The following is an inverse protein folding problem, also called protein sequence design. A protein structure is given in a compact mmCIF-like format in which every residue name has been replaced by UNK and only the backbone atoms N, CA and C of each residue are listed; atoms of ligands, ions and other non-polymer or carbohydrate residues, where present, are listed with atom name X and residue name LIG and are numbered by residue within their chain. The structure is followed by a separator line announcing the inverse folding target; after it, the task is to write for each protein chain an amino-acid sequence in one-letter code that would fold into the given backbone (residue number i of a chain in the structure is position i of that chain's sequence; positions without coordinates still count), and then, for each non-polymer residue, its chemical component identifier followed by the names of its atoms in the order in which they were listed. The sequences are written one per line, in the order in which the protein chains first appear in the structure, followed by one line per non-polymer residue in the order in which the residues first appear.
data_IF_116525903239
#
_entry.id   IF_116525903239
#
_cell.length_a   1.000
_cell.length_b   1.000
_cell.length_c   1.000
_cell.angle_alpha   90.00
_cell.angle_beta   90.00
_cell.angle_gamma   90.00
#
_symmetry.space_group_name_H-M   'P 1'
#
loop_
_entity.id
_entity.type
_entity.pdbx_description
1 polymer ?
#
# COMPACT_ATOMS: atom_id res chain seq x y z
N UNK A 1 -67.17 30.67 -23.25
CA UNK A 1 -66.34 29.94 -22.17
C UNK A 1 -66.06 28.71 -22.45
N UNK A 2 -65.01 28.28 -22.71
CA UNK A 2 -64.13 26.88 -21.79
C UNK A 2 -62.84 26.92 -22.47
N UNK A 3 -61.80 27.05 -21.68
CA UNK A 3 -60.38 27.81 -22.24
C UNK A 3 -59.74 26.68 -22.76
N UNK A 4 -59.03 26.75 -23.59
CA UNK A 4 -57.73 25.27 -23.61
C UNK A 4 -57.01 25.83 -22.50
N UNK A 5 -56.18 24.35 -22.32
CA UNK A 5 -54.71 24.13 -21.47
C UNK A 5 -54.04 23.03 -21.47
N UNK A 6 -53.67 22.96 -22.39
CA UNK A 6 -52.29 21.87 -23.12
C UNK A 6 -51.01 21.92 -21.90
N UNK A 7 -50.88 21.64 -20.62
CA UNK A 7 -49.81 21.50 -19.86
C UNK A 7 -48.62 21.14 -20.35
N UNK A 8 -47.84 21.63 -21.00
CA UNK A 8 -46.52 20.75 -21.17
C UNK A 8 -45.61 20.66 -20.70
N UNK A 9 -44.90 19.53 -20.16
CA UNK A 9 -44.08 19.30 -19.51
C UNK A 9 -42.19 19.89 -20.04
N UNK A 10 -42.23 21.21 -19.68
CA UNK A 10 -40.76 21.38 -19.65
C UNK A 10 -39.85 20.56 -18.60
N UNK A 11 -39.00 19.73 -19.38
CA UNK A 11 -38.14 18.98 -19.43
C UNK A 11 -36.57 19.77 -19.26
N UNK A 12 -35.95 20.39 -17.93
CA UNK A 12 -35.02 21.22 -17.72
C UNK A 12 -33.46 20.32 -17.54
N UNK A 13 -33.27 20.17 -18.57
CA UNK A 13 -32.09 19.29 -18.94
C UNK A 13 -31.06 20.37 -18.32
N UNK A 14 -30.44 20.14 -17.04
CA UNK A 14 -29.41 20.96 -16.49
C UNK A 14 -28.37 20.21 -17.10
N UNK A 15 -27.15 20.71 -17.84
CA UNK A 15 -25.83 20.43 -18.20
C UNK A 15 -25.28 19.56 -17.15
N UNK A 16 -25.01 18.56 -17.11
CA UNK A 16 -23.58 17.96 -16.35
C UNK A 16 -22.05 19.15 -17.08
N UNK A 17 -22.29 19.96 -16.15
CA UNK A 17 -20.47 20.60 -16.24
C UNK A 17 -19.72 19.56 -15.89
N UNK A 18 -18.81 19.01 -16.75
CA UNK A 18 -18.22 18.13 -16.67
C UNK A 18 -16.71 19.19 -16.06
N UNK A 19 -16.33 19.22 -14.71
CA UNK A 19 -15.33 19.38 -14.15
C UNK A 19 -14.21 19.47 -14.75
N UNK A 20 -14.11 20.93 -15.70
CA UNK A 20 -12.15 20.48 -16.16
C UNK A 20 -11.46 21.34 -15.36
N UNK A 21 -10.84 20.30 -14.57
CA UNK A 21 -10.26 20.74 -13.43
C UNK A 21 -8.82 21.77 -14.33
N UNK A 22 -8.55 23.02 -14.01
CA UNK A 22 -7.55 23.87 -14.92
C UNK A 22 -6.16 23.23 -14.93
N UNK A 23 -5.40 23.63 -15.72
CA UNK A 23 -4.54 22.75 -16.34
C UNK A 23 -3.30 23.01 -14.98
N UNK A 24 -2.79 21.91 -14.22
CA UNK A 24 -1.89 21.53 -13.27
C UNK A 24 -0.94 22.57 -13.59
N UNK A 25 -0.66 23.73 -12.52
CA UNK A 25 0.50 24.63 -12.36
C UNK A 25 1.69 23.55 -12.69
N UNK A 26 3.07 24.01 -12.98
CA UNK A 26 4.04 23.14 -13.08
C UNK A 26 4.86 23.68 -11.95
N UNK A 27 5.03 22.68 -11.32
CA UNK A 27 5.69 22.33 -9.77
C UNK A 27 7.55 23.15 -9.90
N UNK A 28 7.58 23.75 -8.79
CA UNK A 28 8.75 24.40 -8.82
C UNK A 28 9.49 23.17 -7.89
N UNK A 29 10.76 22.85 -9.19
CA UNK A 29 11.43 22.41 -8.61
C UNK A 29 12.80 23.02 -7.51
N UNK A 30 13.41 22.76 -6.40
CA UNK A 30 13.97 23.21 -5.65
C UNK A 30 15.72 22.33 -5.21
N UNK A 31 16.54 22.39 -5.59
CA UNK A 31 17.84 21.89 -5.92
C UNK A 31 19.00 22.20 -5.38
N UNK A 32 18.93 21.15 -3.52
CA UNK A 32 20.20 22.09 -3.00
C UNK A 32 21.59 21.35 -3.27
N UNK A 33 22.23 22.02 -3.38
CA UNK A 33 23.65 21.37 -3.50
C UNK A 33 23.93 21.39 -2.61
N UNK A 34 25.11 20.22 -1.43
CA UNK A 34 25.32 20.00 -0.41
C UNK A 34 26.61 19.34 -0.69
N UNK A 35 27.90 20.13 -1.06
CA UNK A 35 29.28 20.24 -0.69
C UNK A 35 30.53 20.21 0.10
N UNK A 36 31.10 19.15 0.17
CA UNK A 36 32.04 18.44 0.89
C UNK A 36 33.26 19.51 0.73
N UNK A 37 33.73 20.27 1.56
CA UNK A 37 34.87 21.03 1.72
C UNK A 37 35.86 20.83 2.70
N UNK A 38 35.62 19.44 3.24
CA UNK A 38 36.80 19.35 4.50
C UNK A 38 37.89 19.38 3.81
N UNK A 39 38.64 19.09 4.64
CA UNK A 39 40.23 18.61 4.29
C UNK A 39 40.58 17.66 3.29
N UNK A 40 39.79 16.69 3.40
CA UNK A 40 39.75 15.64 2.42
C UNK A 40 39.88 15.55 0.61
N UNK A 41 39.16 16.91 0.33
CA UNK A 41 38.68 17.31 -0.80
C UNK A 41 40.02 18.11 -1.33
N UNK A 42 41.42 18.01 -0.66
CA UNK A 42 41.93 18.84 -1.26
C UNK A 42 43.25 17.43 -1.59
N UNK A 43 42.64 16.59 -1.44
CA UNK A 43 43.57 15.29 -2.21
C UNK A 43 43.54 15.31 -3.48
N UNK A 44 44.79 15.17 -4.38
CA UNK A 44 44.85 15.04 -5.89
C UNK A 44 44.15 14.08 -6.26
N UNK A 45 42.89 13.71 -7.32
CA UNK A 45 42.48 13.16 -8.23
C UNK A 45 42.22 13.24 -9.98
N UNK A 46 43.43 12.79 -10.53
CA UNK A 46 43.29 12.54 -12.25
C UNK A 46 44.41 13.77 -12.69
N UNK A 47 45.16 13.84 -11.66
CA UNK A 47 45.65 15.38 -11.47
C UNK A 47 45.64 16.54 -11.16
N UNK A 48 43.90 16.72 -10.40
CA UNK A 48 44.08 17.80 -10.23
C UNK A 48 43.11 17.84 -8.26
N UNK A 49 43.26 18.64 -7.84
CA UNK A 49 42.18 18.60 -6.29
C UNK A 49 41.34 18.30 -6.62
N UNK A 50 40.69 17.18 -5.88
CA UNK A 50 39.09 16.93 -5.57
C UNK A 50 38.10 18.16 -5.76
N UNK A 51 38.62 18.70 -4.52
CA UNK A 51 37.63 19.93 -4.39
C UNK A 51 37.73 21.39 -5.68
N UNK A 52 38.75 21.12 -6.81
CA UNK A 52 38.80 22.09 -7.87
C UNK A 52 37.92 21.49 -8.83
N UNK A 53 37.66 20.10 -8.87
CA UNK A 53 37.03 19.32 -9.90
C UNK A 53 35.64 19.59 -9.76
N UNK A 54 35.30 19.44 -8.15
CA UNK A 54 33.91 19.56 -7.81
C UNK A 54 33.18 21.15 -8.05
N UNK A 55 33.92 22.14 -7.93
CA UNK A 55 33.69 23.34 -8.04
C UNK A 55 33.47 23.61 -9.37
N UNK A 56 34.56 23.17 -10.78
CA UNK A 56 33.96 23.50 -11.95
C UNK A 56 33.06 22.86 -12.80
N UNK A 57 32.08 21.45 -11.93
CA UNK A 57 31.60 21.05 -11.98
C UNK A 57 30.15 21.34 -11.64
N UNK A 58 30.03 21.77 -10.28
CA UNK A 58 28.99 22.72 -10.09
C UNK A 58 29.03 24.22 -10.38
N UNK A 59 29.77 24.60 -11.02
CA UNK A 59 29.76 25.80 -11.75
C UNK A 59 29.01 25.96 -13.33
N UNK A 60 29.67 24.07 -14.13
CA UNK A 60 28.96 24.25 -15.34
C UNK A 60 27.19 24.02 -15.15
N UNK A 61 27.51 23.22 -14.31
CA UNK A 61 25.55 22.44 -13.88
C UNK A 61 24.72 23.62 -13.59
N UNK A 62 25.75 24.55 -12.45
CA UNK A 62 24.75 25.87 -12.14
C UNK A 62 23.87 26.60 -13.50
N UNK A 63 24.93 26.58 -14.15
CA UNK A 63 24.96 27.36 -15.11
C UNK A 63 23.55 27.12 -16.40
N UNK A 64 24.14 25.66 -16.39
CA UNK A 64 22.45 24.70 -17.17
C UNK A 64 21.16 24.44 -16.48
N UNK A 65 21.78 24.61 -15.25
CA UNK A 65 20.42 24.82 -14.56
C UNK A 65 19.64 25.75 -14.72
N UNK A 66 20.56 27.06 -14.73
CA UNK A 66 19.89 28.09 -15.04
C UNK A 66 18.48 28.52 -15.96
N UNK A 67 19.23 27.59 -16.90
CA UNK A 67 18.05 27.66 -18.40
C UNK A 67 16.41 27.70 -17.73
N UNK A 68 16.38 26.40 -17.11
CA UNK A 68 14.94 25.67 -16.53
C UNK A 68 14.30 26.77 -16.39
N UNK A 69 12.74 26.76 -16.38
CA UNK A 69 11.59 27.67 -16.03
C UNK A 69 11.55 26.93 -14.37
N UNK A 70 10.96 27.53 -13.71
CA UNK A 70 10.41 26.91 -12.32
C UNK A 70 11.61 26.08 -11.76
N UNK A 71 12.57 25.94 -11.61
CA UNK A 71 13.65 25.40 -10.67
C UNK A 71 14.50 27.10 -9.62
N UNK A 72 14.89 26.11 -8.36
CA UNK A 72 15.29 27.19 -7.52
C UNK A 72 16.49 26.39 -6.85
N UNK A 73 17.13 26.99 -7.23
CA UNK A 73 18.76 26.59 -6.13
C UNK A 73 19.57 27.02 -5.19
N UNK A 74 20.10 26.55 -4.76
CA UNK A 74 20.64 27.10 -3.27
C UNK A 74 21.98 26.20 -3.05
N UNK A 75 22.63 26.58 -1.77
CA UNK A 75 24.20 26.09 -1.75
C UNK A 75 24.79 25.93 -0.26
N UNK A 76 24.69 25.07 0.27
CA UNK A 76 25.31 24.73 1.46
C UNK A 76 26.66 23.98 1.16
N UNK A 77 27.45 24.15 2.24
CA UNK A 77 28.81 23.73 2.20
C UNK A 77 29.18 23.38 3.61
N UNK A 78 29.81 22.49 3.78
CA UNK A 78 30.28 21.76 5.23
C UNK A 78 32.10 21.61 5.32
N UNK A 79 32.18 21.36 6.68
CA UNK A 79 33.75 21.73 6.48
C UNK A 79 34.86 22.83 5.98
N UNK A 80 33.82 23.88 5.41
CA UNK A 80 35.03 24.90 5.50
C UNK A 80 35.80 25.83 5.80
N UNK A 81 34.55 26.29 7.26
CA UNK A 81 34.61 27.01 8.36
C UNK A 81 36.01 27.01 9.21
N UNK A 82 36.15 25.87 9.60
CA UNK A 82 37.06 25.82 10.66
C UNK A 82 38.24 24.88 10.22
N UNK A 83 38.95 24.81 10.99
CA UNK A 83 40.28 23.44 10.99
C UNK A 83 40.16 22.50 11.52
N UNK A 84 40.65 21.32 10.75
CA UNK A 84 40.94 20.16 11.32
C UNK A 84 40.94 19.80 12.62
N UNK A 85 41.61 20.12 12.81
CA UNK A 85 42.18 20.39 14.54
C UNK A 85 41.07 20.72 15.23
N UNK A 86 40.36 21.79 15.31
CA UNK A 86 39.44 21.69 15.96
C UNK A 86 38.35 20.94 16.18
N UNK A 87 38.13 19.62 14.82
CA UNK A 87 37.44 19.06 15.39
C UNK A 87 35.83 19.22 15.60
N UNK A 88 35.58 20.30 14.68
CA UNK A 88 33.85 20.72 14.34
C UNK A 88 32.89 19.94 13.78
N UNK A 89 32.45 19.01 14.23
CA UNK A 89 31.19 18.36 14.26
C UNK A 89 30.47 19.19 13.38
N UNK A 90 30.00 20.32 13.83
CA UNK A 90 28.41 21.25 13.48
C UNK A 90 29.39 21.97 12.44
N UNK A 91 30.19 22.21 11.78
CA UNK A 91 31.02 23.19 10.76
C UNK A 91 30.31 22.88 9.65
N UNK A 92 28.82 23.32 9.02
CA UNK A 92 27.49 23.43 7.86
C UNK A 92 27.00 24.98 8.25
N UNK A 93 27.33 25.47 6.07
CA UNK A 93 26.48 26.92 6.55
C UNK A 93 26.12 26.79 5.11
N UNK A 94 24.70 27.51 5.52
CA UNK A 94 23.89 27.56 3.86
C UNK A 94 24.69 28.84 3.68
N UNK A 95 25.60 28.88 2.39
CA UNK A 95 26.14 29.63 1.83
C UNK A 95 25.33 30.18 0.65
N UNK A 96 24.60 29.65 0.18
CA UNK A 96 23.57 30.91 -0.82
C UNK A 96 22.49 30.13 -0.24
N UNK A 97 21.53 30.89 -0.07
CA UNK A 97 19.63 30.04 0.05
C UNK A 97 19.65 30.07 -1.51
N UNK A 98 17.88 29.48 -1.32
CA UNK A 98 17.14 28.88 -2.70
C UNK A 98 16.71 30.90 -3.26
N UNK A 99 16.79 30.49 -3.92
CA UNK A 99 16.74 31.60 -5.17
C UNK A 99 16.24 30.61 -6.86
N UNK A 100 15.73 31.91 -7.46
CA UNK A 100 15.65 31.82 -9.25
C UNK A 100 16.71 31.83 -9.82
N UNK A 101 16.83 31.57 -10.85
CA UNK A 101 17.98 31.89 -11.86
C UNK A 101 19.57 32.16 -11.11
N UNK A 102 19.96 31.54 -9.75
CA UNK A 102 20.92 31.92 -8.90
C UNK A 102 22.32 31.41 -8.94
N UNK A 103 22.37 30.95 -10.39
CA UNK A 103 23.77 30.31 -11.06
C UNK A 103 24.78 31.14 -10.25
N UNK A 104 24.63 32.52 -10.45
CA UNK A 104 25.64 33.33 -10.23
C UNK A 104 26.26 34.07 -9.30
N UNK A 105 25.25 33.84 -7.81
CA UNK A 105 25.84 33.87 -6.66
C UNK A 105 26.82 32.07 -5.84
N UNK A 106 25.83 30.97 -6.45
CA UNK A 106 26.61 29.93 -6.07
C UNK A 106 28.16 30.11 -6.99
N UNK A 107 28.04 30.34 -8.07
CA UNK A 107 29.58 30.74 -8.55
C UNK A 107 30.49 31.28 -8.21
N UNK A 108 29.58 32.44 -7.42
CA UNK A 108 30.66 33.13 -6.77
C UNK A 108 30.98 32.92 -5.29
N UNK A 109 30.44 32.23 -5.04
CA UNK A 109 30.68 31.39 -3.11
C UNK A 109 31.70 30.03 -3.70
N UNK A 110 31.37 29.92 -4.69
CA UNK A 110 32.26 28.29 -4.93
C UNK A 110 33.93 29.32 -5.05
N UNK A 111 34.03 30.09 -5.61
CA UNK A 111 35.60 30.98 -6.01
C UNK A 111 36.11 30.88 -4.67
N UNK A 112 35.15 30.98 -3.45
CA UNK A 112 36.04 31.49 -2.36
C UNK A 112 36.21 30.15 -1.52
N UNK A 113 35.80 29.25 -1.70
CA UNK A 113 35.93 27.77 -0.48
C UNK A 113 36.99 27.68 -0.78
N UNK A 114 37.57 26.53 0.31
CA UNK A 114 38.96 26.30 0.80
C UNK A 114 39.02 24.68 1.61
N UNK A 115 39.00 23.59 1.44
CA UNK A 115 39.13 22.53 1.98
C UNK A 115 39.75 22.66 3.06
N UNK A 116 39.25 22.31 4.41
CA UNK A 116 39.80 22.40 5.45
C UNK A 116 39.48 21.11 6.88
N UNK A 117 38.14 21.35 7.32
CA UNK A 117 38.02 20.71 8.44
C UNK A 117 37.59 19.43 8.49
N UNK A 118 36.68 19.04 8.80
CA UNK A 118 35.88 17.70 9.23
C UNK A 118 34.74 17.24 7.91
N UNK A 119 34.00 16.06 8.40
CA UNK A 119 33.47 15.89 7.65
C UNK A 119 31.75 15.84 7.99
N UNK A 120 31.34 16.59 8.25
CA UNK A 120 30.10 16.21 9.22
C UNK A 120 29.03 16.28 8.64
N UNK A 121 28.78 15.00 7.90
CA UNK A 121 27.44 14.55 6.92
C UNK A 121 26.28 14.56 7.37
N UNK A 122 25.95 13.73 8.47
CA UNK A 122 24.87 13.82 8.95
C UNK A 122 24.18 15.43 9.54
N UNK A 123 24.99 15.93 10.32
CA UNK A 123 24.58 17.11 10.91
C UNK A 123 24.14 18.25 9.77
N UNK A 124 24.40 18.17 8.38
CA UNK A 124 24.60 19.26 7.59
C UNK A 124 23.71 19.00 6.38
N UNK A 125 22.77 17.55 6.47
CA UNK A 125 22.05 17.12 6.21
C UNK A 125 20.37 17.28 7.12
N UNK A 126 20.78 17.05 8.45
CA UNK A 126 20.22 17.74 9.29
C UNK A 126 19.98 19.24 8.96
N UNK A 127 20.45 19.57 8.96
CA UNK A 127 20.72 21.35 8.71
C UNK A 127 19.97 21.98 7.20
N UNK A 128 20.24 20.95 6.18
CA UNK A 128 19.67 20.58 5.18
C UNK A 128 18.19 21.23 4.85
N UNK A 129 17.77 19.84 6.05
CA UNK A 129 16.13 19.45 5.81
C UNK A 129 15.54 21.55 6.41
N UNK A 130 16.11 22.26 7.29
CA UNK A 130 15.80 23.41 7.30
C UNK A 130 15.86 24.30 6.63
N UNK A 131 16.69 24.14 5.30
CA UNK A 131 16.86 25.29 4.39
C UNK A 131 15.73 25.32 3.17
N UNK A 132 15.32 24.28 3.07
CA UNK A 132 14.17 23.95 2.17
C UNK A 132 12.78 24.99 2.80
N UNK A 133 12.22 25.61 1.97
CA UNK A 133 11.31 26.37 1.84
C UNK A 133 9.87 25.15 2.24
N UNK A 134 9.46 25.61 3.14
CA UNK A 134 8.01 25.07 3.55
C UNK A 134 6.45 24.86 2.45
N UNK A 135 6.59 24.40 1.74
CA UNK A 135 6.02 23.80 0.63
C UNK A 135 5.88 22.45 -0.17
N UNK A 136 4.33 21.86 0.22
CA UNK A 136 4.37 20.54 -0.12
C UNK A 136 4.23 20.09 -1.71
N UNK A 137 3.81 21.07 -2.17
CA UNK A 137 3.83 21.24 -3.89
C UNK A 137 5.43 21.51 -4.88
N UNK A 138 6.03 21.83 -3.72
CA UNK A 138 7.65 21.84 -4.76
C UNK A 138 7.94 20.46 -4.67
N UNK A 139 9.17 20.06 -5.67
CA UNK A 139 9.69 18.79 -5.10
C UNK A 139 11.03 19.36 -4.56
N UNK A 140 11.59 18.86 -3.93
CA UNK A 140 13.14 18.76 -3.04
C UNK A 140 14.03 18.32 -3.31
N UNK A 141 15.04 18.53 -3.79
CA UNK A 141 16.22 17.46 -4.15
C UNK A 141 17.61 18.14 -3.47
N UNK A 142 18.40 17.19 -2.79
CA UNK A 142 19.27 17.42 -2.17
C UNK A 142 20.77 16.49 -2.71
N UNK A 143 21.50 17.08 -3.55
CA UNK A 143 22.65 16.46 -4.00
C UNK A 143 24.31 16.57 -3.31
N UNK A 144 24.15 15.87 -2.88
CA UNK A 144 25.10 15.19 -1.54
C UNK A 144 26.71 15.48 -2.62
N UNK A 145 27.67 16.28 -2.25
CA UNK A 145 28.51 15.74 -3.40
C UNK A 145 30.00 15.67 -2.25
N UNK A 146 30.38 14.65 -2.35
CA UNK A 146 31.29 14.42 -1.01
C UNK A 146 32.18 13.57 -1.52
N UNK A 147 33.78 13.52 -1.06
CA UNK A 147 34.76 12.40 -1.42
C UNK A 147 35.20 11.33 -0.59
N UNK A 148 33.99 10.84 0.85
CA UNK A 148 34.34 10.72 1.90
C UNK A 148 33.18 9.93 2.58
N UNK A 149 33.34 9.24 3.42
CA UNK A 149 32.15 8.67 4.95
C UNK A 149 32.31 10.04 6.20
N UNK A 150 31.11 9.99 6.82
CA UNK A 150 31.05 10.47 7.91
C UNK A 150 32.31 10.09 9.11
N UNK A 151 33.05 11.66 9.18
CA UNK A 151 34.06 11.34 10.17
C UNK A 151 33.37 12.30 11.79
N UNK A 152 32.28 12.49 11.59
CA UNK A 152 31.84 12.71 12.92
C UNK A 152 30.57 11.93 13.95
N UNK A 153 31.01 10.85 13.46
CA UNK A 153 29.90 9.68 14.09
C UNK A 153 28.72 9.53 14.28
N UNK A 154 27.66 10.24 12.99
CA UNK A 154 26.57 10.58 12.93
C UNK A 154 26.22 8.91 12.15
N UNK A 155 24.82 9.23 12.35
CA UNK A 155 24.35 7.95 11.10
C UNK A 155 23.38 8.70 9.86
N UNK A 156 23.92 8.49 8.88
CA UNK A 156 23.75 9.42 7.41
C UNK A 156 22.32 8.23 6.82
N UNK A 157 22.51 6.97 7.03
CA UNK A 157 21.33 6.60 6.94
C UNK A 157 19.65 7.00 7.66
N UNK A 158 19.89 6.80 8.65
CA UNK A 158 18.70 7.24 9.15
C UNK A 158 18.55 9.07 9.32
N UNK A 159 19.16 9.42 8.82
CA UNK A 159 18.92 10.77 8.60
C UNK A 159 18.51 11.42 7.28
N UNK A 160 18.85 10.06 6.61
CA UNK A 160 18.33 10.00 5.08
C UNK A 160 16.89 9.83 4.84
N UNK A 161 16.38 9.02 5.78
CA UNK A 161 15.26 8.49 5.94
C UNK A 161 14.58 9.62 6.84
N UNK A 162 15.14 9.83 7.56
CA UNK A 162 14.19 10.86 7.93
C UNK A 162 14.09 12.40 7.18
N UNK A 163 14.86 12.72 6.14
CA UNK A 163 14.65 13.48 4.90
C UNK A 163 13.64 12.87 4.01
N UNK A 164 13.70 11.63 3.88
CA UNK A 164 12.56 11.35 3.10
C UNK A 164 11.28 11.62 3.40
N UNK A 165 11.17 11.12 4.82
CA UNK A 165 9.82 11.17 5.24
C UNK A 165 9.17 13.07 5.55
N UNK A 166 10.23 13.97 5.05
CA UNK A 166 10.39 15.54 4.52
C UNK A 166 9.92 15.92 3.39
N UNK A 167 9.26 14.38 2.41
CA UNK A 167 9.71 14.96 1.36
C UNK A 167 11.19 15.11 0.73
N UNK A 168 12.64 15.37 0.78
CA UNK A 168 13.63 15.61 0.36
C UNK A 168 14.56 14.68 -0.08
N UNK A 169 14.83 14.40 -1.54
CA UNK A 169 15.50 13.60 -1.91
C UNK A 169 16.48 13.46 -1.94
N UNK A 170 17.51 13.05 -1.07
CA UNK A 170 18.72 12.69 -1.48
C UNK A 170 19.46 11.93 -2.49
N UNK A 171 20.53 12.73 -3.43
CA UNK A 171 21.01 12.12 -4.66
C UNK A 171 22.49 11.95 -3.73
N UNK A 172 23.18 10.86 -3.36
CA UNK A 172 24.57 10.98 -2.78
C UNK A 172 25.34 10.68 -4.57
N UNK A 173 26.89 12.16 -4.33
CA UNK A 173 27.63 11.50 -5.42
C UNK A 173 29.13 11.30 -4.60
N UNK A 174 29.74 10.64 -5.43
CA UNK A 174 31.12 10.70 -4.56
C UNK A 174 32.19 10.62 -5.34
N UNK A 175 33.24 11.23 -5.10
CA UNK A 175 34.23 11.72 -5.77
C UNK A 175 35.42 11.12 -5.85
N UNK A 176 35.90 10.01 -6.58
CA UNK A 176 37.30 9.48 -6.52
C UNK A 176 36.93 8.12 -5.59
N UNK A 177 36.29 7.37 -5.09
CA UNK A 177 36.56 6.25 -4.82
C UNK A 177 36.70 5.05 -5.92
N UNK A 178 38.16 4.60 -5.28
CA UNK A 178 38.50 3.45 -6.09
C UNK A 178 37.47 2.29 -6.20
N UNK A 179 37.78 1.17 -7.04
CA UNK A 179 37.13 0.33 -7.04
C UNK A 179 36.58 -1.17 -5.81
N UNK A 180 36.18 -0.47 -4.55
CA UNK A 180 36.55 -0.51 -3.00
C UNK A 180 35.22 -1.19 -2.56
N UNK A 181 34.59 -2.12 -3.12
CA UNK A 181 33.05 -2.71 -2.89
C UNK A 181 32.40 -2.05 -1.40
N UNK A 182 32.96 -1.86 -0.19
CA UNK A 182 32.79 -1.95 1.04
C UNK A 182 32.55 -0.47 1.23
N UNK A 183 32.58 0.29 0.52
CA UNK A 183 32.43 1.90 0.71
C UNK A 183 30.96 2.17 0.22
N UNK A 184 30.76 1.22 -1.05
CA UNK A 184 29.53 1.54 -1.48
C UNK A 184 27.93 0.71 -0.42
N UNK A 185 28.80 0.02 -0.11
CA UNK A 185 27.19 -0.94 0.64
C UNK A 185 27.48 0.41 2.10
N UNK A 186 27.95 1.17 2.70
CA UNK A 186 27.71 2.35 3.70
C UNK A 186 27.12 3.23 3.50
N UNK A 187 26.82 3.52 1.81
CA UNK A 187 26.27 4.71 1.37
C UNK A 187 25.04 4.42 0.48
N UNK A 188 24.52 3.18 0.51
CA UNK A 188 23.19 2.30 -0.05
C UNK A 188 22.02 2.98 0.32
N UNK A 189 22.63 3.65 1.93
CA UNK A 189 20.79 3.52 2.57
C UNK A 189 20.43 5.17 2.84
N UNK A 190 21.45 5.32 1.81
CA UNK A 190 21.40 6.91 1.34
C UNK A 190 20.77 7.05 0.17
N UNK A 191 20.39 6.29 -0.40
CA UNK A 191 19.87 5.78 -1.78
C UNK A 191 20.85 5.59 -2.66
N UNK A 192 19.98 5.30 -3.87
CA UNK A 192 21.27 5.31 -5.22
C UNK A 192 22.70 6.17 -5.36
N UNK A 193 23.47 5.39 -5.11
CA UNK A 193 24.85 6.27 -4.98
C UNK A 193 25.60 6.49 -6.57
N UNK A 194 26.24 7.31 -7.08
CA UNK A 194 26.73 7.36 -7.98
C UNK A 194 28.52 7.47 -8.05
N UNK A 195 29.12 6.54 -7.80
CA UNK A 195 30.47 7.10 -8.24
C UNK A 195 30.46 7.09 -9.37
N UNK A 196 32.09 8.04 -9.81
CA UNK A 196 32.75 8.08 -10.93
C UNK A 196 33.97 8.11 -10.85
N UNK A 197 34.74 6.94 -11.30
CA UNK A 197 36.14 6.55 -11.83
C UNK A 197 36.86 7.82 -11.91
N UNK A 198 36.49 8.63 -12.88
CA UNK A 198 36.89 9.76 -13.23
C UNK A 198 35.94 10.79 -13.46
N UNK A 199 37.05 12.58 -14.25
CA UNK A 199 35.80 13.48 -14.38
C UNK A 199 34.75 13.20 -15.83
N UNK A 200 34.86 12.81 -16.44
CA UNK A 200 33.95 12.82 -17.20
C UNK A 200 32.69 11.52 -16.78
N UNK A 201 33.22 10.86 -16.72
CA UNK A 201 32.09 9.71 -15.97
C UNK A 201 30.81 10.41 -14.86
N UNK A 202 31.97 11.38 -13.83
CA UNK A 202 31.24 12.19 -13.24
C UNK A 202 30.35 13.04 -13.75
N UNK A 203 30.47 14.17 -14.56
CA UNK A 203 29.54 15.06 -15.62
C UNK A 203 28.36 14.05 -16.24
N UNK A 204 28.63 13.21 -16.31
CA UNK A 204 27.74 12.02 -17.26
C UNK A 204 26.17 11.63 -16.44
N UNK A 205 27.03 11.23 -14.79
CA UNK A 205 25.78 10.87 -14.18
C UNK A 205 25.32 11.80 -13.48
N UNK A 206 25.71 12.87 -13.27
CA UNK A 206 25.10 14.06 -12.58
C UNK A 206 24.21 14.88 -13.41
N UNK A 207 24.79 15.17 -15.00
CA UNK A 207 23.64 15.18 -16.18
C UNK A 207 22.14 14.55 -16.13
N UNK A 208 22.76 13.21 -15.63
CA UNK A 208 21.51 12.09 -16.42
C UNK A 208 20.81 12.65 -15.01
N UNK A 209 21.29 12.57 -13.56
CA UNK A 209 20.51 12.68 -12.08
C UNK A 209 19.61 14.15 -12.42
N UNK A 210 19.84 14.54 -13.09
CA UNK A 210 19.71 16.21 -12.92
C UNK A 210 18.25 16.25 -14.44
N UNK A 211 18.32 15.58 -15.09
CA UNK A 211 17.43 15.09 -16.53
C UNK A 211 16.53 14.38 -16.15
N UNK A 212 16.81 13.43 -15.47
CA UNK A 212 15.75 12.87 -14.87
C UNK A 212 14.58 13.28 -13.65
N UNK A 213 15.41 14.55 -13.06
CA UNK A 213 14.67 15.46 -11.74
C UNK A 213 13.90 16.26 -12.47
N UNK A 214 13.70 16.46 -13.50
CA UNK A 214 13.52 17.90 -14.40
C UNK A 214 12.59 17.34 -15.52
N UNK A 215 12.76 15.93 -16.14
CA UNK A 215 12.01 15.42 -17.17
C UNK A 215 10.42 14.94 -16.66
N UNK A 216 9.30 14.97 -17.00
CA UNK A 216 7.85 14.80 -16.51
C UNK A 216 8.12 13.06 -16.93
N UNK A 217 7.77 12.61 -15.72
CA UNK A 217 7.36 11.34 -15.85
C UNK A 217 6.09 10.70 -15.77
N UNK A 218 5.87 9.81 -16.52
CA UNK A 218 4.15 9.35 -16.18
C UNK A 218 4.23 7.62 -16.19
N UNK A 219 3.19 7.46 -15.46
CA UNK A 219 2.52 6.55 -15.09
C UNK A 219 0.99 6.01 -15.63
N UNK A 220 1.21 4.71 -16.34
CA UNK A 220 -0.29 4.15 -16.19
C UNK A 220 -0.50 2.54 -15.71
N UNK A 221 -1.04 1.97 -15.09
CA UNK A 221 -1.14 0.89 -14.24
C UNK A 221 -2.33 0.76 -15.50
N UNK A 222 -2.21 -0.72 -15.19
CA UNK A 222 -2.85 -1.72 -16.53
C UNK A 222 -3.09 -2.70 -15.59
N UNK A 223 -4.69 -3.16 -15.32
CA UNK A 223 -5.17 -4.10 -14.30
C UNK A 223 -5.82 -5.30 -15.79
N UNK A 224 -5.43 -6.22 -15.34
CA UNK A 224 -5.87 -7.53 -16.46
C UNK A 224 -5.81 -8.79 -16.02
N UNK A 225 -7.08 -9.61 -16.49
CA UNK A 225 -7.58 -10.85 -16.36
C UNK A 225 -6.36 -11.71 -16.93
N UNK A 226 -6.52 -13.49 -16.32
CA UNK A 226 -5.19 -14.43 -16.21
C UNK A 226 -5.19 -14.46 -17.82
N UNK A 227 -5.92 -14.25 -18.55
CA UNK A 227 -5.28 -14.44 -20.00
C UNK A 227 -4.90 -12.16 -20.79
N UNK A 228 -4.19 -11.66 -19.50
CA UNK A 228 -3.73 -11.03 -19.81
C UNK A 228 -4.51 -9.54 -20.47
N UNK A 229 -5.54 -9.88 -20.69
CA UNK A 229 -6.89 -8.80 -21.77
C UNK A 229 -7.13 -7.68 -20.65
N UNK A 230 -7.23 -6.20 -20.93
CA UNK A 230 -6.95 -5.28 -19.98
C UNK A 230 -8.28 -5.13 -19.59
N UNK A 231 -8.86 -6.02 -18.98
CA UNK A 231 -10.54 -5.80 -18.34
C UNK A 231 -10.60 -4.93 -16.99
N UNK A 232 -9.88 -5.00 -16.55
CA UNK A 232 -10.04 -4.78 -14.69
C UNK A 232 -9.96 -3.26 -14.88
N UNK A 233 -11.06 -2.77 -13.64
CA UNK A 233 -10.89 -0.99 -13.50
C UNK A 233 -11.84 -1.17 -12.27
N UNK A 234 -11.47 0.12 -11.28
CA UNK A 234 -12.88 0.74 -10.37
C UNK A 234 -11.72 -0.19 -9.08
N UNK A 235 -10.69 -0.36 -8.78
CA UNK A 235 -10.34 -0.93 -7.82
C UNK A 235 -8.71 0.04 -7.38
N UNK A 236 -9.12 0.36 -5.59
CA UNK A 236 -8.37 0.89 -5.57
C UNK A 236 -6.75 0.59 -5.31
N UNK A 237 -5.70 1.63 -5.22
CA UNK A 237 -4.53 1.70 -5.52
C UNK A 237 -3.83 2.34 -4.58
N UNK A 238 -2.89 1.69 -3.76
CA UNK A 238 -2.27 1.85 -3.07
C UNK A 238 -0.79 2.26 -3.41
N UNK A 239 -0.21 3.16 -3.40
CA UNK A 239 1.42 3.18 -3.48
C UNK A 239 1.89 3.73 -2.17
N UNK A 240 2.65 2.65 -1.58
CA UNK A 240 3.84 2.61 -0.86
C UNK A 240 4.83 3.38 -1.13
N UNK A 241 5.45 4.07 -0.21
CA UNK A 241 7.37 4.45 -0.29
C UNK A 241 7.76 3.33 0.57
N UNK A 242 8.77 2.75 -0.64
CA UNK A 242 9.38 1.74 -0.19
C UNK A 242 10.46 1.57 0.71
N UNK A 243 10.82 3.07 1.29
CA UNK A 243 11.80 3.55 2.34
C UNK A 243 11.23 3.75 3.45
N UNK A 244 10.10 4.43 3.69
CA UNK A 244 8.90 4.28 4.45
C UNK A 244 8.06 4.01 5.27
N UNK A 245 7.50 3.17 4.12
CA UNK A 245 6.84 2.09 4.91
C UNK A 245 5.29 3.15 4.46
N UNK A 246 5.07 4.35 4.24
CA UNK A 246 3.49 4.83 4.35
C UNK A 246 3.12 4.91 2.90
N UNK A 247 2.02 4.73 2.63
CA UNK A 247 0.93 5.41 1.59
C UNK A 247 1.61 6.91 1.27
N UNK A 248 1.99 7.10 0.23
CA UNK A 248 2.15 8.64 -0.68
C UNK A 248 1.13 8.42 -1.86
N UNK A 249 0.34 7.49 -2.38
CA UNK A 249 -0.37 7.53 -3.22
C UNK A 249 -1.95 6.80 -3.30
N UNK A 250 -3.09 6.92 -3.12
CA UNK A 250 -3.81 6.54 -3.40
C UNK A 250 -5.07 6.79 -4.47
N UNK A 251 -5.45 5.69 -5.37
CA UNK A 251 -6.27 5.98 -6.67
C UNK A 251 -6.71 5.31 -6.83
N UNK A 252 -8.22 5.44 -7.20
CA UNK A 252 -9.35 4.40 -7.69
C UNK A 252 -8.70 3.99 -9.58
N UNK A 253 -8.67 2.79 -9.44
CA UNK A 253 -7.82 2.56 -11.69
C UNK A 253 -9.23 2.61 -11.87
N UNK A 254 -9.11 3.05 -13.50
CA UNK A 254 -9.62 3.97 -14.08
C UNK A 254 -9.29 3.20 -15.56
N UNK A 255 -10.14 3.21 -16.63
CA UNK A 255 -10.04 3.06 -17.77
C UNK A 255 -11.38 3.62 -18.70
N UNK A 256 -10.27 4.36 -19.94
CA UNK A 256 -11.48 5.15 -20.70
C UNK A 256 -12.57 3.94 -21.76
N UNK A 257 -13.80 4.62 -22.47
CA UNK A 257 -14.09 3.70 -23.08
C UNK A 257 -13.22 3.15 -24.35
N UNK A 258 -12.24 3.39 -24.83
CA UNK A 258 -11.24 2.37 -25.60
C UNK A 258 -10.56 2.08 -24.54
N UNK A 259 -10.70 1.42 -23.67
CA UNK A 259 -9.91 0.57 -22.35
C UNK A 259 -8.65 1.18 -22.52
N UNK A 260 -8.16 2.50 -22.35
CA UNK A 260 -6.93 2.89 -22.23
C UNK A 260 -6.96 3.44 -20.54
N UNK A 261 -6.07 2.72 -19.73
CA UNK A 261 -5.93 3.25 -18.55
C UNK A 261 -5.49 4.90 -18.12
N UNK A 262 -5.63 5.68 -17.62
CA UNK A 262 -5.38 7.20 -17.12
C UNK A 262 -3.86 7.42 -16.56
N UNK A 263 -3.63 8.42 -16.67
CA UNK A 263 -2.05 8.94 -16.54
C UNK A 263 -2.06 9.72 -15.28
N UNK A 264 -1.01 8.63 -14.24
CA UNK A 264 -1.21 8.80 -13.02
C UNK A 264 0.04 10.03 -12.70
N UNK A 265 -0.09 10.59 -11.99
CA UNK A 265 0.94 12.10 -11.52
C UNK A 265 1.70 11.75 -10.11
N UNK A 266 2.49 10.34 -10.44
CA UNK A 266 3.46 9.64 -9.61
C UNK A 266 4.74 9.95 -9.53
N UNK A 267 5.38 10.69 -8.28
CA UNK A 267 6.84 11.34 -8.35
C UNK A 267 7.94 9.83 -8.79
N UNK A 268 8.52 10.04 -9.72
CA UNK A 268 9.42 9.09 -10.18
C UNK A 268 10.68 9.20 -9.33
N UNK A 269 11.34 9.71 -8.94
CA UNK A 269 12.38 10.38 -7.36
C UNK A 269 12.40 8.85 -6.37
N UNK A 270 11.22 8.73 -6.18
CA UNK A 270 10.70 7.47 -4.97
C UNK A 270 10.79 6.04 -5.41
N UNK A 271 11.36 5.55 -4.87
CA UNK A 271 10.46 3.85 -4.62
C UNK A 271 9.09 3.60 -4.35
N UNK A 272 8.60 2.56 -5.00
CA UNK A 272 7.26 2.52 -4.18
C UNK A 272 7.16 0.61 -4.73
N UNK A 273 6.00 0.65 -3.35
CA UNK A 273 5.49 -0.77 -3.39
C UNK A 273 4.01 -0.03 -4.20
N UNK A 274 3.22 -1.52 -4.86
CA UNK A 274 1.98 -1.30 -5.25
C UNK A 274 1.01 -2.40 -4.56
N UNK A 275 0.01 -1.64 -3.72
CA UNK A 275 -1.18 -2.85 -3.62
C UNK A 275 -2.45 -2.59 -4.11
N UNK A 276 -2.95 -3.58 -5.05
CA UNK A 276 -4.02 -3.17 -5.29
C UNK A 276 -4.70 -3.99 -4.69
N UNK A 277 -5.81 -3.39 -4.41
CA UNK A 277 -6.47 -3.88 -3.31
C UNK A 277 -7.93 -4.58 -3.47
N UNK A 278 -7.53 -5.86 -4.82
CA UNK A 278 -8.25 -6.80 -4.87
C UNK A 278 -8.60 -7.43 -3.23
N UNK A 279 -9.49 -8.28 -3.39
CA UNK A 279 -9.89 -9.72 -2.10
C UNK A 279 -9.46 -10.86 -2.50
N UNK A 280 -8.39 -11.48 -2.11
CA UNK A 280 -6.90 -10.90 -1.46
C UNK A 280 -5.91 -9.75 -2.57
N UNK A 281 -5.66 -8.91 -1.49
CA UNK A 281 -5.05 -8.13 -2.21
C UNK A 281 -3.60 -8.13 -2.83
N UNK A 282 -3.78 -7.78 -4.18
CA UNK A 282 -1.95 -8.24 -5.06
C UNK A 282 -1.19 -7.05 -4.07
N UNK A 283 0.11 -7.66 -4.20
CA UNK A 283 1.42 -6.80 -3.59
C UNK A 283 2.22 -6.79 -4.74
N UNK A 284 2.77 -5.64 -5.32
CA UNK A 284 4.16 -5.83 -6.28
C UNK A 284 4.59 -4.76 -5.15
N UNK A 285 6.47 -5.22 -5.13
CA UNK A 285 7.17 -4.57 -4.46
C UNK A 285 8.30 -3.80 -5.56
N UNK A 286 8.65 -3.08 -5.01
CA UNK A 286 10.22 -2.96 -5.62
C UNK A 286 9.33 -2.11 -7.50
N UNK A 287 8.62 -0.41 -7.59
CA UNK A 287 8.14 -0.88 -8.86
C UNK A 287 9.16 -0.11 -9.73
N UNK A 288 9.22 -0.74 -11.37
CA UNK A 288 9.73 -0.10 -11.60
C UNK A 288 9.46 0.91 -12.69
N UNK A 289 9.61 2.16 -12.07
CA UNK A 289 9.58 3.55 -12.89
C UNK A 289 10.88 3.47 -13.29
N UNK A 290 10.79 3.82 -14.49
CA UNK A 290 11.75 5.05 -15.24
C UNK A 290 11.25 6.35 -15.18
N UNK A 291 12.41 7.01 -14.54
CA UNK A 291 12.01 8.62 -14.66
C UNK A 291 11.97 9.37 -15.73
N UNK A 292 11.52 10.30 -16.42
CA UNK A 292 11.97 11.32 -17.45
C UNK A 292 10.98 10.17 -18.51
N UNK A 293 10.17 9.19 -18.57
CA UNK A 293 9.49 8.17 -19.22
C UNK A 293 8.31 7.93 -19.15
N UNK A 294 7.99 7.38 -20.10
CA UNK A 294 6.26 7.13 -19.80
C UNK A 294 6.29 5.50 -19.37
N UNK A 295 5.45 5.14 -18.21
CA UNK A 295 5.95 4.07 -17.74
C UNK A 295 4.35 3.19 -17.95
N UNK A 296 4.04 1.78 -18.47
CA UNK A 296 3.06 1.41 -18.30
C UNK A 296 3.41 0.02 -17.42
N UNK A 297 2.76 0.31 -16.43
CA UNK A 297 2.78 -1.00 -15.29
C UNK A 297 1.85 -2.22 -15.59
N UNK A 298 1.65 -3.33 -15.69
CA UNK A 298 1.06 -4.37 -15.91
C UNK A 298 0.30 -5.25 -14.83
N UNK A 299 -0.93 -5.57 -14.27
CA UNK A 299 -0.90 -6.09 -13.36
C UNK A 299 -2.02 -7.32 -13.64
N UNK A 300 -1.48 -9.02 -13.46
CA UNK A 300 -2.62 -9.91 -13.59
C UNK A 300 -3.37 -9.65 -11.59
N UNK A 301 -5.08 -9.28 -12.81
CA UNK A 301 -5.69 -9.65 -11.15
C UNK A 301 -7.34 -9.51 -11.40
N UNK A 302 -7.23 -11.04 -11.87
CA UNK A 302 -8.13 -11.46 -12.84
C UNK A 302 -9.90 -11.47 -11.55
N UNK A 303 -10.71 -11.02 -11.41
CA UNK A 303 -11.99 -10.92 -10.52
C UNK A 303 -13.04 -11.44 -11.21
N UNK A 304 -13.63 -11.89 -10.32
CA UNK A 304 -15.47 -12.53 -10.34
C UNK A 304 -16.33 -12.03 -8.96
N UNK A 305 -17.19 -12.68 -8.94
CA UNK A 305 -18.28 -11.71 -7.98
C UNK A 305 -18.46 -13.18 -7.15
N UNK A 306 -18.52 -13.20 -5.82
CA UNK A 306 -19.24 -13.59 -4.85
C UNK A 306 -20.59 -13.43 -4.66
N UNK A 307 -22.06 -14.26 -4.77
CA UNK A 307 -22.88 -13.93 -4.30
C UNK A 307 -23.39 -14.64 -3.48
N UNK A 308 -23.61 -14.10 -1.68
CA UNK A 308 -24.26 -14.78 -0.35
C UNK A 308 -25.79 -14.82 -0.66
N UNK A 309 -26.59 -15.47 -1.00
CA UNK A 309 -27.97 -15.71 -1.18
C UNK A 309 -28.66 -16.68 -0.67
N UNK A 310 -29.49 -15.78 0.63
CA UNK A 310 -30.20 -16.91 1.34
C UNK A 310 -31.28 -17.85 0.94
N UNK A 311 -32.15 -18.28 1.74
CA UNK A 311 -33.12 -19.14 1.17
C UNK A 311 -34.40 -17.89 1.02
N UNK A 312 -35.01 -18.09 0.17
CA UNK A 312 -36.60 -17.15 0.06
C UNK A 312 -37.01 -17.86 1.18
N UNK A 313 -37.43 -16.92 2.66
CA UNK A 313 -37.96 -17.53 3.42
C UNK A 313 -38.02 -16.03 4.50
N UNK A 314 -38.78 -15.18 4.53
CA UNK A 314 -39.26 -14.60 5.29
C UNK A 314 -40.10 -14.58 6.81
N UNK A 315 -39.80 -14.53 7.87
CA UNK A 315 -38.44 -14.16 8.26
C UNK A 315 -37.97 -15.08 8.27
N UNK A 316 -36.63 -15.04 8.01
CA UNK A 316 -35.45 -15.81 8.41
C UNK A 316 -35.15 -16.28 9.62
N UNK A 317 -35.68 -17.61 10.24
CA UNK A 317 -34.94 -17.73 12.10
C UNK A 317 -33.90 -17.70 12.17
N UNK A 318 -32.82 -17.66 11.46
CA UNK A 318 -31.86 -17.20 11.29
C UNK A 318 -31.33 -15.59 12.37
N UNK A 319 -32.00 -15.21 11.51
CA UNK A 319 -31.95 -13.93 10.92
C UNK A 319 -31.12 -13.34 10.09
N UNK A 320 -29.72 -12.44 10.21
CA UNK A 320 -28.74 -12.36 9.25
C UNK A 320 -28.00 -13.37 9.08
N UNK A 321 -27.99 -14.29 9.01
CA UNK A 321 -26.88 -15.43 8.57
C UNK A 321 -25.09 -14.41 7.93
N UNK A 322 -24.22 -15.01 8.18
CA UNK A 322 -23.09 -14.69 8.09
C UNK A 322 -22.09 -15.71 7.42
N UNK A 323 -21.59 -15.30 6.42
CA UNK A 323 -20.01 -16.20 5.92
C UNK A 323 -19.24 -16.05 6.26
N UNK A 324 -17.99 -16.96 6.49
CA UNK A 324 -16.41 -16.31 6.35
C UNK A 324 -16.10 -17.03 4.94
N UNK A 325 -15.22 -16.52 4.37
CA UNK A 325 -14.42 -16.91 3.19
C UNK A 325 -12.77 -16.96 3.49
N UNK A 326 -12.35 -18.11 3.21
CA UNK A 326 -11.11 -18.40 2.86
C UNK A 326 -10.90 -18.94 1.61
N UNK A 327 -8.90 -18.45 1.30
CA UNK A 327 -8.73 -19.12 -0.30
C UNK A 327 -8.04 -20.40 0.46
N UNK A 328 -8.59 -21.16 -0.64
CA UNK A 328 -8.11 -22.77 -0.41
C UNK A 328 -7.10 -22.99 -0.01
N UNK A 329 -6.91 -23.54 1.01
CA UNK A 329 -5.33 -24.36 2.01
C UNK A 329 -4.89 -23.26 3.23
N UNK A 330 -5.71 -22.27 2.94
CA UNK A 330 -5.08 -20.96 4.23
C UNK A 330 -6.45 -20.95 4.92
N UNK A 331 -5.63 -20.83 6.34
CA UNK A 331 -6.98 -20.69 7.13
C UNK A 331 -7.03 -19.07 8.07
N UNK A 332 -6.24 -18.18 7.20
CA UNK A 332 -6.51 -16.73 7.02
C UNK A 332 -7.73 -16.25 6.34
N UNK A 333 -8.62 -15.52 7.00
CA UNK A 333 -9.76 -15.31 6.68
C UNK A 333 -9.41 -14.28 5.59
N UNK A 334 -10.11 -14.39 4.40
CA UNK A 334 -9.97 -13.34 2.93
C UNK A 334 -11.09 -11.80 3.61
N UNK A 335 -12.49 -12.18 3.84
CA UNK A 335 -13.35 -11.91 3.85
C UNK A 335 -14.70 -12.63 5.07
N UNK A 336 -15.54 -11.89 6.04
CA UNK A 336 -16.40 -11.88 6.55
C UNK A 336 -17.44 -11.06 5.78
N UNK A 337 -18.62 -11.77 5.42
CA UNK A 337 -19.70 -11.03 4.64
C UNK A 337 -20.99 -11.55 4.88
N UNK A 338 -22.48 -10.99 5.86
CA UNK A 338 -23.38 -11.15 5.75
C UNK A 338 -24.66 -11.75 4.25
N UNK A 339 -25.44 -12.88 4.32
CA UNK A 339 -25.69 -12.74 2.97
C UNK A 339 -27.13 -12.03 2.63
N UNK A 340 -27.13 -12.36 1.54
CA UNK A 340 -27.75 -10.70 0.73
C UNK A 340 -26.60 -10.01 0.15
N UNK A 341 -24.92 -10.06 0.63
CA UNK A 341 -23.94 -9.44 -0.21
C UNK A 341 -23.69 -9.88 -1.38
N UNK A 342 -22.43 -9.17 -2.12
CA UNK A 342 -22.25 -9.22 -3.46
C UNK A 342 -20.64 -8.71 -3.10
N UNK A 343 -19.79 -9.42 -3.42
CA UNK A 343 -18.41 -9.23 -3.57
C UNK A 343 -17.42 -9.55 -4.40
N UNK A 344 -16.90 -8.81 -5.03
CA UNK A 344 -15.77 -9.02 -6.36
C UNK A 344 -14.66 -9.69 -5.22
N UNK A 345 -13.86 -10.83 -5.85
CA UNK A 345 -12.77 -11.63 -5.20
C UNK A 345 -12.03 -12.09 -6.41
N UNK A 346 -10.74 -12.26 -6.15
CA UNK A 346 -9.48 -12.47 -6.78
C UNK A 346 -9.99 -13.73 -7.61
N UNK A 347 -9.57 -14.01 -8.74
CA UNK A 347 -9.99 -15.40 -9.61
C UNK A 347 -9.26 -16.44 -8.45
N UNK A 348 -9.35 -17.55 -8.03
CA UNK A 348 -8.77 -18.38 -7.32
C UNK A 348 -10.06 -19.88 -6.70
N UNK A 349 -9.33 -20.54 -5.77
CA UNK A 349 -10.37 -21.54 -5.51
C UNK A 349 -10.59 -20.49 -3.60
N UNK A 350 -11.89 -21.18 -3.33
CA UNK A 350 -12.32 -20.33 -1.41
C UNK A 350 -12.79 -21.81 -1.24
N UNK A 351 -12.71 -21.38 0.23
CA UNK A 351 -13.92 -22.52 1.20
C UNK A 351 -14.60 -21.32 1.69
N UNK A 352 -16.24 -21.06 1.59
CA UNK A 352 -16.99 -20.09 1.93
C UNK A 352 -17.85 -21.41 3.35
N UNK A 353 -17.39 -20.81 5.08
CA UNK A 353 -18.07 -20.96 6.02
C UNK A 353 -19.01 -20.28 6.27
N UNK A 354 -20.07 -20.74 5.73
CA UNK A 354 -21.47 -20.42 6.19
C UNK A 354 -22.20 -20.71 7.76
N UNK A 355 -21.79 -19.72 8.32
CA UNK A 355 -22.58 -19.58 9.72
C UNK A 355 -23.86 -20.20 10.27
N UNK A 356 -24.09 -21.42 10.05
CA UNK A 356 -25.35 -21.79 10.37
C UNK A 356 -24.85 -23.16 11.33
N UNK A 357 -26.32 -23.15 12.10
CA UNK A 357 -26.34 -24.64 12.72
C UNK A 357 -26.71 -26.20 12.56
N UNK A 358 -25.95 -27.09 11.99
CA UNK A 358 -24.06 -26.80 12.05
C UNK A 358 -23.95 -25.84 10.41
N UNK A 359 -22.83 -25.46 10.81
CA UNK A 359 -21.99 -24.86 9.99
C UNK A 359 -22.09 -25.51 8.52
N UNK A 360 -21.96 -24.98 7.53
CA UNK A 360 -22.03 -25.24 6.04
C UNK A 360 -20.36 -24.60 5.34
N UNK A 361 -19.68 -26.06 4.95
CA UNK A 361 -18.84 -25.35 3.83
C UNK A 361 -18.81 -25.58 2.53
N UNK A 362 -18.60 -24.65 1.78
CA UNK A 362 -18.83 -24.61 0.41
C UNK A 362 -17.52 -24.43 -0.18
N UNK A 363 -16.56 -25.55 -0.71
CA UNK A 363 -16.13 -25.20 -2.42
C UNK A 363 -16.32 -24.40 -3.01
N UNK A 364 -15.80 -23.06 -3.56
CA UNK A 364 -16.37 -22.52 -4.54
C UNK A 364 -15.43 -22.45 -5.40
N UNK A 365 -15.07 -22.02 -7.05
CA UNK A 365 -13.98 -21.35 -8.14
C UNK A 365 -14.52 -20.33 -8.45
N UNK A 366 -13.67 -18.98 -8.46
CA UNK A 366 -14.19 -17.86 -8.66
C UNK A 366 -13.47 -17.36 -9.84
N UNK A 367 -14.10 -17.05 -10.80
CA UNK A 367 -13.74 -17.05 -12.24
C UNK A 367 -13.98 -15.62 -12.74
N UNK A 368 -12.94 -15.07 -13.69
CA UNK A 368 -13.15 -13.99 -14.28
C UNK A 368 -14.34 -13.51 -14.87
N UNK A 369 -14.97 -12.35 -14.48
CA UNK A 369 -16.32 -12.04 -14.89
C UNK A 369 -17.85 -13.12 -14.42
N UNK A 370 -17.25 -13.68 -13.50
CA UNK A 370 -18.66 -14.64 -13.53
C UNK A 370 -19.10 -14.15 -12.29
N UNK A 371 -20.62 -14.92 -12.02
CA UNK A 371 -20.52 -14.68 -10.69
C UNK A 371 -21.00 -15.68 -10.18
N UNK A 372 -20.10 -16.21 -8.98
CA UNK A 372 -20.30 -17.84 -8.10
C UNK A 372 -21.21 -17.33 -6.68
N UNK A 373 -22.35 -17.82 -6.99
CA UNK A 373 -23.35 -18.18 -5.69
C UNK A 373 -23.56 -19.18 -4.81
N UNK A 374 -23.31 -18.74 -3.59
CA UNK A 374 -23.49 -19.53 -2.43
C UNK A 374 -24.71 -19.59 -1.63
N UNK A 375 -25.52 -20.96 -1.40
CA UNK A 375 -26.58 -20.54 -0.11
C UNK A 375 -26.49 -21.38 0.44
N UNK A 376 -27.65 -21.99 1.51
CA UNK A 376 -27.71 -22.76 2.11
C UNK A 376 -29.47 -22.95 2.24
N UNK A 377 -29.92 -24.13 2.74
CA UNK A 377 -31.37 -24.96 2.61
C UNK A 377 -32.22 -23.64 3.90
N UNK A 378 -32.88 -23.81 3.89
CA UNK A 378 -34.26 -23.13 4.30
C UNK A 378 -34.06 -23.99 5.77
N UNK A 379 -33.82 -23.36 7.16
CA UNK A 379 -33.57 -24.36 8.49
C UNK A 379 -35.21 -24.83 8.80
N UNK A 380 -35.18 -25.44 9.51
CA UNK A 380 -36.46 -25.98 10.49
C UNK A 380 -35.82 -25.50 12.10
N UNK A 381 -36.69 -26.10 12.30
CA UNK A 381 -37.15 -25.79 14.17
C UNK A 381 -36.91 -27.06 14.93
N UNK A 382 -36.01 -26.97 15.86
CA UNK A 382 -36.00 -28.11 17.26
C UNK A 382 -36.83 -27.28 18.08
N UNK A 383 -37.94 -27.95 18.72
CA UNK A 383 -38.11 -27.47 20.05
C UNK A 383 -38.27 -29.17 21.13
N UNK A 384 -37.73 -28.90 21.65
CA UNK A 384 -37.18 -30.08 23.10
C UNK A 384 -38.50 -29.33 23.81
N UNK A 385 -39.67 -30.27 24.37
CA UNK A 385 -40.91 -30.34 24.95
C UNK A 385 -40.45 -30.19 26.69
N UNK A 386 -39.51 -31.50 26.88
CA UNK A 386 -38.99 -31.93 28.24
C UNK A 386 -38.47 -30.48 29.10
N UNK A 387 -39.22 -30.27 30.20
CA UNK A 387 -38.00 -29.06 31.11
C UNK A 387 -37.28 -29.85 32.05
N UNK A 388 -36.33 -30.41 31.80
CA UNK A 388 -35.25 -31.07 32.90
C UNK A 388 -34.40 -30.22 32.87
N UNK A 389 -34.10 -30.07 34.43
CA UNK A 389 -32.24 -30.14 34.56
C UNK A 389 -31.29 -31.21 34.45
N UNK A 390 -30.32 -30.60 33.65
CA UNK A 390 -29.19 -31.90 33.32
C UNK A 390 -27.91 -31.28 32.00
N UNK A 391 -27.86 -32.53 31.73
CA UNK A 391 -26.73 -32.51 31.10
C UNK A 391 -26.53 -33.03 29.03
N UNK A 392 -26.40 -32.38 28.02
CA UNK A 392 -26.84 -33.17 27.05
C UNK A 392 -26.56 -31.83 25.53
N UNK A 393 -26.39 -32.80 25.09
CA UNK A 393 -25.72 -32.20 23.68
C UNK A 393 -26.82 -32.94 22.10
N UNK A 394 -26.03 -32.30 21.05
CA UNK A 394 -27.01 -32.35 19.93
C UNK A 394 -25.54 -33.00 19.15
N UNK A 395 -25.99 -33.80 18.13
CA UNK A 395 -24.90 -34.86 17.34
C UNK A 395 -25.55 -34.46 16.10
N UNK A 396 -24.89 -33.77 14.92
CA UNK A 396 -25.36 -34.52 13.61
C UNK A 396 -25.07 -35.55 13.40
N UNK A 397 -25.97 -36.40 12.24
CA UNK A 397 -25.71 -37.81 11.78
C UNK A 397 -25.06 -37.62 10.57
N UNK A 398 -24.01 -38.39 10.31
CA UNK A 398 -23.31 -38.38 9.28
C UNK A 398 -23.71 -39.14 8.26
N UNK A 399 -23.34 -39.31 7.01
CA UNK A 399 -23.78 -40.03 5.76
C UNK A 399 -22.76 -41.66 6.43
N UNK A 400 -21.74 -41.08 6.95
CA UNK A 400 -20.54 -42.29 6.94
C UNK A 400 -20.71 -43.04 8.56
N UNK A 401 -22.03 -42.83 8.84
CA UNK A 401 -22.40 -43.52 10.39
C UNK A 401 -21.50 -42.79 11.79
N UNK A 402 -20.75 -42.02 11.10
CA UNK A 402 -20.32 -40.88 11.91
C UNK A 402 -21.31 -39.61 12.50
N UNK A 403 -20.60 -39.20 14.01
CA UNK A 403 -21.58 -38.10 14.17
C UNK A 403 -20.63 -36.73 14.90
N UNK A 404 -20.91 -35.68 14.87
CA UNK A 404 -20.76 -34.28 14.88
C UNK A 404 -20.91 -33.89 15.73
N UNK A 405 -20.20 -33.68 17.09
CA UNK A 405 -21.00 -32.53 17.98
C UNK A 405 -21.03 -30.77 17.68
N UNK A 406 -22.42 -30.50 17.58
CA UNK A 406 -23.35 -29.26 17.19
C UNK A 406 -23.61 -28.08 18.30
N UNK A 407 -23.81 -28.69 19.61
CA UNK A 407 -24.40 -28.04 20.18
C UNK A 407 -24.51 -28.33 21.68
N UNK A 408 -24.47 -27.69 22.49
CA UNK A 408 -24.80 -27.93 24.16
C UNK A 408 -26.13 -27.63 24.85
N UNK A 409 -27.13 -28.45 25.09
CA UNK A 409 -28.27 -27.53 26.04
C UNK A 409 -27.78 -27.21 27.17
N UNK A 410 -28.55 -26.11 27.57
CA UNK A 410 -28.11 -25.11 28.70
C UNK A 410 -28.77 -25.98 29.97
N UNK A 411 -27.91 -26.11 31.02
CA UNK A 411 -27.34 -27.01 32.07
C UNK A 411 -29.01 -26.50 33.32
N UNK A 412 -29.70 -25.72 33.00
CA UNK A 412 -30.48 -25.15 34.18
C UNK A 412 -31.95 -25.80 33.35
N UNK A 413 -32.11 -25.86 32.05
CA UNK A 413 -33.37 -26.46 31.14
C UNK A 413 -32.74 -27.67 29.99
N UNK A 414 -33.52 -28.32 29.70
CA UNK A 414 -33.19 -29.33 28.83
C UNK A 414 -34.66 -28.40 27.58
N UNK A 415 -35.34 -27.57 27.54
CA UNK A 415 -36.48 -26.97 27.35
C UNK A 415 -36.03 -26.09 26.55
N UNK A 416 -35.96 -25.91 25.29
CA UNK A 416 -35.70 -25.45 23.54
C UNK A 416 -36.11 -25.45 22.60
N UNK A 417 -35.91 -23.96 22.10
CA UNK A 417 -36.67 -23.53 20.85
C UNK A 417 -35.08 -22.95 19.89
N UNK A 418 -34.95 -24.44 18.89
CA UNK A 418 -33.74 -23.87 18.28
C UNK A 418 -33.50 -24.27 16.92
N UNK A 419 -33.18 -23.40 16.37
CA UNK A 419 -33.14 -23.63 14.54
C UNK A 419 -32.14 -23.97 14.22
N UNK A 420 -32.47 -25.17 13.40
CA UNK A 420 -31.19 -25.46 12.30
C UNK A 420 -31.74 -25.91 11.32
N UNK A 421 -30.16 -26.42 10.43
CA UNK A 421 -29.90 -26.50 8.96
C UNK A 421 -30.88 -28.05 8.86
N UNK A 422 -31.76 -28.32 7.85
CA UNK A 422 -32.49 -29.72 8.11
C UNK A 422 -31.24 -31.24 7.86
N UNK A 423 -31.33 -32.13 8.18
CA UNK A 423 -30.61 -32.93 8.16
C UNK A 423 -31.30 -33.89 9.62
N UNK A 424 -29.96 -35.07 9.19
CA UNK A 424 -30.61 -36.36 10.62
C UNK A 424 -29.91 -35.88 11.79
N UNK A 425 -30.37 -36.06 12.79
CA UNK A 425 -29.55 -35.77 14.60
C UNK A 425 -29.84 -36.56 15.64
N UNK A 426 -29.20 -36.39 16.56
CA UNK A 426 -29.46 -37.47 17.73
C UNK A 426 -29.04 -36.89 18.81
N UNK A 427 -29.96 -36.31 19.53
CA UNK A 427 -29.90 -35.84 21.54
C UNK A 427 -29.23 -36.64 22.22
N UNK A 428 -28.21 -37.04 23.10
CA UNK A 428 -28.16 -37.51 24.08
C UNK A 428 -28.43 -36.63 25.08
N UNK A 429 -28.73 -36.88 26.31
CA UNK A 429 -29.11 -36.35 27.94
C UNK A 429 -29.04 -36.71 29.34
N UNK A 430 -28.55 -36.09 30.29
CA UNK A 430 -29.13 -37.46 31.09
C UNK A 430 -29.39 -36.01 32.45
N UNK A 431 -30.83 -36.57 32.93
CA UNK A 431 -31.20 -35.36 33.98
C UNK A 431 -29.88 -35.41 35.37
N UNK A 432 -29.69 -34.26 35.91
CA UNK A 432 -28.79 -33.69 37.19
C UNK A 432 -28.68 -34.05 37.72
N UNK A 433 -29.87 -35.38 38.16
CA UNK A 433 -29.63 -35.95 39.74
C UNK A 433 -29.41 -37.47 39.44
N UNK A 434 -29.51 -37.82 37.58
CA UNK A 434 -28.92 -39.31 37.56
C UNK A 434 -27.82 -40.08 38.27
N UNK A 435 -27.68 -41.32 39.08
CA UNK A 435 -26.31 -41.47 39.65
C UNK A 435 -25.44 -42.19 38.76
N UNK A 436 -25.96 -42.42 37.58
CA UNK A 436 -24.87 -43.15 36.55
C UNK A 436 -24.95 -42.63 35.42
N UNK A 437 -24.12 -42.51 34.34
CA UNK A 437 -24.14 -42.28 32.57
C UNK A 437 -24.97 -43.69 32.07
N UNK A 438 -25.56 -44.87 32.30
CA UNK A 438 -26.16 -45.37 31.72
C UNK A 438 -27.70 -45.16 31.92
N UNK A 439 -28.41 -43.94 32.68
CA UNK A 439 -29.24 -43.17 32.52
C UNK A 439 -29.28 -42.16 31.20
N UNK A 440 -28.99 -42.05 30.65
CA UNK A 440 -28.77 -41.30 29.50
C UNK A 440 -29.75 -41.47 28.49
N UNK A 441 -30.76 -40.85 28.19
CA UNK A 441 -31.44 -40.99 26.93
C UNK A 441 -31.26 -40.28 25.76
N UNK A 442 -31.40 -41.57 24.79
CA UNK A 442 -30.80 -41.23 22.99
C UNK A 442 -31.82 -40.72 22.29
N UNK A 443 -32.05 -39.77 21.97
CA UNK A 443 -33.23 -39.62 20.51
C UNK A 443 -32.68 -39.13 19.49
N UNK A 444 -33.11 -39.98 18.48
CA UNK A 444 -32.69 -39.68 17.02
C UNK A 444 -34.11 -38.85 16.51
N UNK A 445 -33.35 -37.97 15.70
CA UNK A 445 -34.71 -37.26 15.09
C UNK A 445 -34.60 -36.35 13.52
N UNK A 446 -35.07 -36.09 12.95
CA UNK A 446 -34.81 -35.40 11.71
C UNK A 446 -35.56 -33.69 11.43
N UNK A 447 -34.64 -33.07 11.48
CA UNK A 447 -35.13 -31.45 10.67
C UNK A 447 -34.83 -31.11 9.43
N UNK A 448 -36.34 -30.50 8.67
CA UNK A 448 -36.99 -30.86 7.26
C UNK A 448 -37.07 -29.07 7.79
N UNK A 449 -36.62 -28.75 6.27
CA UNK A 449 -36.83 -27.70 5.90
C UNK A 449 -38.17 -26.96 6.52
N UNK A 450 -38.41 -25.69 7.07
CA UNK A 450 -39.42 -24.83 7.58
C UNK A 450 -40.78 -25.19 8.13
N UNK A 451 -39.80 -26.79 8.71
CA UNK A 451 -40.85 -27.02 9.61
C UNK A 451 -40.35 -27.68 11.35
N UNK A 452 -41.09 -27.10 12.01
CA UNK A 452 -40.94 -27.65 13.83
C UNK A 452 -40.83 -29.42 14.31
N UNK A 453 -39.96 -29.24 14.21
CA UNK A 453 -40.08 -31.33 15.32
C UNK A 453 -39.70 -30.81 16.20
N UNK A 454 -40.65 -32.21 17.01
CA UNK A 454 -40.94 -31.56 18.65
C UNK A 454 -40.31 -33.02 19.08
N UNK A 455 -39.43 -33.01 19.85
CA UNK A 455 -38.91 -33.53 20.49
C UNK A 455 -39.27 -33.99 22.21
N UNK A 456 -39.34 -35.01 22.52
CA UNK A 456 -39.26 -35.22 24.22
C UNK A 456 -38.73 -36.47 24.66
N UNK A 457 -38.09 -36.06 26.05
CA UNK A 457 -36.96 -37.23 26.51
C UNK A 457 -37.64 -37.69 27.82
N UNK A 458 -36.89 -39.31 27.78
CA UNK A 458 -37.97 -40.22 28.74
C UNK A 458 -39.09 -40.37 28.65
N UNK A 459 -39.40 -40.76 27.36
CA UNK A 459 -40.91 -40.95 27.21
C UNK A 459 -40.94 -42.93 26.77
N UNK A 460 -41.91 -43.08 27.20
CA UNK A 460 -42.35 -44.59 26.55
C UNK A 460 -42.20 -44.82 25.09
#
# INVERSE_FOLDING_TARGET
MCGILLGGILLLTTPLCAQNLPPAKPRTTRILFLLDASGSMGAVWEGRPRMEVAKSLLAKMVDSLNTYPNLELGLRVYGHQYSREENNCQDSRLEVAFASKNAQAIKAKLQTLQPRGNTPITYSLLQSANDFPADKTARNVLILITDGLESCQGDPCATSLALQRKHIFLKPFVIGIGAEKEFGKQLECLGQYYNAADVKTFRSVLDNVITQTLQKTTVRVNLTDADGKPVESNVNMTFINSATGQPEYNYVHYRDAKGQPDVLDIDALQSYDLIINTVPPVRQADLKIKPGQANLLTYKTPQGTLRLQGPNMTPNPYGTVQAVVRAQGQEATVVALPFGSRQKLLGGNYEVEVLTLPRIIRRVTIKQGQETMVTYPAPGTLNIVTDLAGYGSIYQLNDDESQTWIYNLPESTSKINLTMQPGAYRLVFRTKNSTGSQFTDVRNFTIRSGQTTSVSMFGK
#
